data_IF_235923283809
#
_entry.id   IF_235923283809
#
_cell.length_a   1.000
_cell.length_b   1.000
_cell.length_c   1.000
_cell.angle_alpha   90.00
_cell.angle_beta   90.00
_cell.angle_gamma   90.00
#
_symmetry.space_group_name_H-M   'P 1'
#
loop_
_entity.id
_entity.type
_entity.pdbx_description
1 polymer ?
#
# COMPACT_ATOMS: atom_id res chain seq x y z
N UNK A 1 -1.74 -8.87 -11.16
CA UNK A 1 -0.59 -9.46 -10.45
C UNK A 1 0.73 -8.92 -11.13
N UNK A 2 0.73 -8.97 -12.44
CA UNK A 2 2.51 -8.47 -13.14
C UNK A 2 2.60 -7.05 -13.00
N UNK A 3 2.77 -6.40 -13.66
CA UNK A 3 3.23 -4.78 -13.59
C UNK A 3 2.26 -4.26 -11.82
N UNK A 4 1.65 -4.31 -11.30
CA UNK A 4 0.97 -3.68 -10.25
C UNK A 4 2.18 -4.20 -9.34
N UNK A 5 2.08 -5.55 -9.15
CA UNK A 5 2.97 -6.28 -7.83
C UNK A 5 4.49 -6.57 -7.82
N UNK A 6 5.14 -6.21 -8.98
CA UNK A 6 6.03 -6.77 -9.67
C UNK A 6 6.89 -5.37 -9.85
N UNK A 7 6.37 -4.21 -10.28
CA UNK A 7 6.53 -3.23 -10.58
C UNK A 7 6.70 -1.78 -9.66
N UNK A 8 5.09 -1.94 -9.72
CA UNK A 8 4.80 -0.28 -8.81
C UNK A 8 4.46 -0.72 -7.00
N UNK A 9 4.50 -1.71 -6.79
CA UNK A 9 4.38 -1.98 -5.34
C UNK A 9 5.91 -1.99 -4.64
N UNK A 10 6.80 -2.72 -5.16
CA UNK A 10 8.12 -2.66 -4.88
C UNK A 10 8.72 -1.37 -5.19
N UNK A 11 8.21 -0.46 -6.42
CA UNK A 11 8.83 0.86 -6.42
C UNK A 11 8.30 1.74 -5.48
N UNK A 12 6.75 2.04 -4.92
CA UNK A 12 5.98 2.54 -4.05
C UNK A 12 6.67 2.37 -2.39
N UNK A 13 7.53 1.14 -2.51
CA UNK A 13 7.62 0.89 -1.26
C UNK A 13 9.08 1.35 -1.03
N UNK A 14 9.80 1.66 -1.93
CA UNK A 14 11.61 1.92 -2.05
C UNK A 14 12.51 0.73 -1.82
N UNK A 15 11.95 -0.25 -2.48
CA UNK A 15 12.54 -1.75 -2.78
C UNK A 15 13.05 -2.08 -4.03
N UNK A 16 13.57 -1.10 -4.67
CA UNK A 16 14.08 -0.95 -5.88
C UNK A 16 14.61 -2.32 -6.23
N UNK A 17 15.30 -3.12 -5.71
CA UNK A 17 15.98 -4.06 -5.61
C UNK A 17 15.25 -5.29 -6.01
N UNK A 18 13.78 -4.79 -6.17
CA UNK A 18 12.75 -5.66 -6.13
C UNK A 18 11.65 -5.81 -7.53
N UNK A 19 12.39 -4.53 -8.20
CA UNK A 19 11.52 -3.99 -8.89
C UNK A 19 12.19 -4.54 -10.33
N UNK A 20 10.96 -4.95 -11.18
CA UNK A 20 10.71 -5.55 -12.28
C UNK A 20 10.35 -4.40 -13.58
N UNK A 21 11.50 -4.27 -14.20
CA UNK A 21 11.38 -3.85 -15.46
C UNK A 21 10.80 -4.70 -16.72
N UNK A 22 9.56 -4.30 -17.36
CA UNK A 22 8.91 -5.13 -18.54
C UNK A 22 7.70 -4.43 -19.16
N UNK A 23 8.67 -4.31 -20.56
CA UNK A 23 7.13 -3.82 -21.25
C UNK A 23 6.45 -4.45 -21.38
N UNK A 24 5.96 -5.62 -21.92
CA UNK A 24 5.08 -6.83 -21.32
C UNK A 24 4.11 -6.88 -20.56
N UNK A 25 4.71 -6.57 -18.83
CA UNK A 25 3.94 -6.60 -17.83
C UNK A 25 3.00 -5.08 -18.10
N UNK A 26 3.35 -4.22 -18.17
CA UNK A 26 2.98 -2.50 -18.48
C UNK A 26 1.76 -3.01 -20.16
N UNK A 27 2.31 -3.37 -20.91
CA UNK A 27 0.97 -3.61 -21.79
C UNK A 27 0.00 -4.42 -21.17
N UNK A 28 0.43 -5.39 -20.26
CA UNK A 28 -1.03 -5.98 -19.53
C UNK A 28 -2.09 -5.24 -18.77
N UNK A 29 -0.98 -4.22 -17.77
CA UNK A 29 -1.65 -3.22 -16.86
C UNK A 29 -2.14 -2.28 -17.66
N UNK A 30 -2.17 -1.42 -18.87
CA UNK A 30 -2.60 -1.22 -19.53
C UNK A 30 -4.04 -1.72 -20.14
N UNK A 31 -4.01 -3.01 -21.00
CA UNK A 31 -5.17 -3.38 -21.42
C UNK A 31 -6.03 -4.30 -19.80
N UNK A 32 -6.21 -4.24 -18.58
CA UNK A 32 -6.85 -4.52 -17.74
C UNK A 32 -7.45 -3.34 -17.27
N UNK A 33 -6.95 -2.15 -17.45
CA UNK A 33 -7.44 -0.84 -17.19
C UNK A 33 -8.21 -0.30 -18.41
N UNK A 34 -7.75 -0.53 -19.60
CA UNK A 34 -8.87 -0.54 -20.73
C UNK A 34 -10.13 -1.36 -20.52
N UNK A 35 -10.05 -2.66 -20.30
CA UNK A 35 -10.73 -3.85 -20.08
C UNK A 35 -11.86 -3.25 -18.89
N UNK A 36 -11.37 -2.64 -17.97
CA UNK A 36 -12.49 -2.24 -16.59
C UNK A 36 -13.15 -0.93 -17.57
N UNK A 37 -12.55 0.14 -17.91
CA UNK A 37 -13.30 1.50 -18.61
C UNK A 37 -14.16 0.52 -19.25
N UNK A 38 -14.14 -0.58 -20.47
CA UNK A 38 -15.44 -0.76 -21.22
C UNK A 38 -16.11 -1.48 -20.58
N UNK A 39 -16.16 -2.12 -19.46
CA UNK A 39 -16.91 -2.69 -18.47
C UNK A 39 -17.87 -2.22 -18.05
N UNK A 40 -17.18 -0.91 -17.16
CA UNK A 40 -18.07 0.01 -16.37
C UNK A 40 -18.94 0.76 -17.32
N UNK A 41 -18.19 1.62 -18.03
CA UNK A 41 -18.32 2.92 -18.53
C UNK A 41 -20.08 2.60 -19.30
N UNK A 42 -21.05 1.59 -19.80
CA UNK A 42 -21.92 1.61 -19.95
C UNK A 42 -22.73 1.47 -19.17
N UNK A 43 -22.54 1.40 -17.78
CA UNK A 43 -23.50 1.70 -16.20
C UNK A 43 -23.25 2.27 -16.11
N UNK A 44 -22.50 3.64 -16.43
CA UNK A 44 -22.34 4.84 -15.62
C UNK A 44 -23.86 6.27 -15.83
N UNK A 45 -24.63 6.47 -14.68
CA UNK A 45 -25.11 7.33 -15.14
C UNK A 45 -24.95 8.62 -15.05
N UNK A 46 -25.05 9.61 -15.43
CA UNK A 46 -24.32 10.96 -15.17
C UNK A 46 -24.66 11.65 -14.18
N UNK A 47 -25.05 11.58 -13.15
CA UNK A 47 -24.44 12.05 -11.36
C UNK A 47 -24.06 10.92 -10.81
N UNK A 48 -23.24 10.18 -11.22
CA UNK A 48 -22.97 8.89 -10.26
C UNK A 48 -21.02 9.34 -10.52
N UNK A 49 -20.41 9.41 -8.69
CA UNK A 49 -19.25 9.85 -8.76
C UNK A 49 -18.23 8.64 -8.83
N UNK A 50 -17.27 8.41 -9.45
CA UNK A 50 -16.36 7.32 -9.83
C UNK A 50 -15.21 7.64 -8.96
N UNK A 51 -15.17 6.76 -7.63
CA UNK A 51 -13.74 6.14 -6.66
C UNK A 51 -13.10 5.52 -6.64
N UNK A 52 -11.79 5.70 -7.06
CA UNK A 52 -10.70 4.56 -7.97
C UNK A 52 -9.96 4.62 -6.49
N UNK A 53 -9.55 3.22 -6.40
CA UNK A 53 -9.02 2.97 -5.20
C UNK A 53 -7.34 2.07 -5.45
N UNK A 54 -5.96 2.84 -5.25
CA UNK A 54 -4.88 2.10 -5.24
C UNK A 54 -4.22 2.67 -6.41
N UNK A 55 -2.98 1.77 -6.50
CA UNK A 55 -2.06 1.56 -7.56
C UNK A 55 -2.28 0.79 -8.97
N UNK A 56 -3.50 -0.01 -8.39
CA UNK A 56 -3.85 -0.68 -9.58
C UNK A 56 -4.47 -0.41 -10.97
N UNK A 57 -5.39 0.70 -10.48
CA UNK A 57 -6.03 1.55 -11.21
C UNK A 57 -5.65 3.00 -11.58
N UNK A 58 -4.38 3.75 -11.51
CA UNK A 58 -4.24 4.50 -11.87
C UNK A 58 -4.15 5.60 -13.25
N UNK A 59 -4.59 4.23 -14.49
CA UNK A 59 -4.50 4.81 -15.58
C UNK A 59 -6.44 4.28 -16.24
N UNK A 60 -7.43 4.20 -15.16
CA UNK A 60 -8.79 4.22 -15.34
C UNK A 60 -9.41 5.27 -15.96
N UNK A 61 -8.88 6.52 -15.09
CA UNK A 61 -9.58 7.81 -15.11
C UNK A 61 -9.48 8.16 -16.79
N UNK A 62 -8.51 8.04 -17.22
CA UNK A 62 -7.50 8.49 -18.78
C UNK A 62 -8.31 7.12 -19.53
N UNK A 63 -8.50 6.16 -19.41
CA UNK A 63 -9.40 5.51 -20.63
C UNK A 63 -11.05 5.82 -20.59
N UNK A 64 -11.39 5.85 -19.52
CA UNK A 64 -12.54 6.33 -19.19
C UNK A 64 -12.87 7.88 -19.98
N UNK A 65 -11.97 8.87 -19.50
CA UNK A 65 -12.04 10.06 -20.37
C UNK A 65 -11.78 9.70 -21.89
N UNK A 66 -11.45 8.93 -22.52
CA UNK A 66 -11.43 8.89 -23.56
C UNK A 66 -13.02 8.25 -24.52
N UNK A 67 -13.21 7.51 -23.38
CA UNK A 67 -14.56 7.47 -23.79
C UNK A 67 -16.00 8.60 -23.92
N UNK A 68 -15.23 9.27 -23.60
CA UNK A 68 -16.09 10.76 -23.03
C UNK A 68 -16.51 10.76 -22.07
N UNK A 69 -16.42 9.63 -20.57
CA UNK A 69 -16.90 9.80 -19.61
C UNK A 69 -16.75 11.35 -19.26
N UNK A 70 -18.01 12.16 -18.56
CA UNK A 70 -17.38 13.25 -17.80
C UNK A 70 -18.12 13.26 -16.46
N UNK A 71 -18.28 11.88 -15.46
CA UNK A 71 -18.59 11.77 -14.34
C UNK A 71 -17.38 12.60 -13.38
N UNK A 72 -17.35 12.86 -12.08
CA UNK A 72 -16.43 13.31 -11.07
C UNK A 72 -15.92 11.88 -10.38
N UNK A 73 -14.57 11.84 -10.98
CA UNK A 73 -13.82 11.40 -10.49
C UNK A 73 -12.56 11.62 -9.33
N UNK A 74 -12.83 10.19 -8.42
CA UNK A 74 -11.46 10.31 -7.39
C UNK A 74 -10.82 9.44 -7.50
N UNK A 75 -9.72 9.76 -6.98
CA UNK A 75 -8.56 8.56 -6.79
C UNK A 75 -7.89 8.77 -5.39
N UNK A 76 -7.39 7.74 -4.71
CA UNK A 76 -6.90 7.46 -3.56
C UNK A 76 -6.17 6.31 -3.26
N UNK A 77 -4.79 6.71 -2.95
CA UNK A 77 -3.39 6.16 -3.03
C UNK A 77 -3.32 5.48 -1.62
N UNK A 78 -3.51 4.14 -1.10
CA UNK A 78 -3.17 3.73 -0.03
C UNK A 78 -1.55 2.96 0.73
N UNK A 79 -0.81 3.06 -0.78
CA UNK A 79 0.17 3.06 -0.15
C UNK A 79 1.31 4.35 -0.42
N UNK A 80 2.63 4.48 0.06
CA UNK A 80 3.73 5.72 -0.52
C UNK A 80 3.83 6.17 -1.61
N UNK A 81 3.89 7.03 -1.92
CA UNK A 81 4.13 7.86 -2.75
C UNK A 81 5.46 8.23 -2.89
N UNK A 82 6.40 7.78 -3.84
CA UNK A 82 7.81 8.06 -4.04
C UNK A 82 8.46 9.44 -3.85
N UNK A 83 9.82 9.69 -3.54
CA UNK A 83 10.46 10.91 -4.18
C UNK A 83 10.60 10.79 -5.50
N UNK A 84 10.06 11.82 -6.29
CA UNK A 84 10.44 12.12 -7.49
C UNK A 84 11.63 11.20 -8.65
N UNK A 85 13.02 11.28 -7.34
CA UNK A 85 13.99 10.90 -7.95
C UNK A 85 13.86 9.00 -8.25
N UNK A 86 13.21 8.30 -7.38
CA UNK A 86 13.04 6.98 -7.32
C UNK A 86 11.56 6.79 -8.45
N UNK A 87 10.63 8.06 -8.16
CA UNK A 87 9.44 7.34 -9.32
C UNK A 87 10.06 7.53 -11.15
N UNK A 88 11.03 8.17 -10.86
CA UNK A 88 11.62 8.57 -12.28
C UNK A 88 12.73 7.16 -12.56
N UNK A 89 12.77 6.40 -11.72
CA UNK A 89 13.53 5.28 -12.25
C UNK A 89 12.33 4.34 -12.96
N UNK A 90 11.14 4.23 -12.79
CA UNK A 90 9.97 3.46 -13.99
C UNK A 90 10.59 4.39 -15.13
N UNK A 91 10.29 3.55 -15.95
CA UNK A 91 10.47 3.91 -17.78
C UNK A 91 9.24 4.85 -17.90
N UNK A 92 7.90 4.16 -17.63
CA UNK A 92 6.60 4.47 -17.43
C UNK A 92 6.08 5.86 -16.99
N UNK A 93 7.38 6.33 -15.47
CA UNK A 93 6.75 7.29 -14.99
C UNK A 93 6.03 8.58 -15.38
N UNK A 94 6.16 8.76 -16.29
CA UNK A 94 5.78 10.12 -17.08
C UNK A 94 4.05 10.10 -17.31
N UNK A 95 3.78 8.76 -18.16
CA UNK A 95 2.68 8.18 -18.52
C UNK A 95 1.77 8.10 -17.60
N UNK A 96 2.27 7.47 -16.18
CA UNK A 96 1.60 6.79 -14.91
C UNK A 96 1.41 8.43 -14.27
N UNK A 97 1.96 9.23 -13.91
CA UNK A 97 1.46 10.50 -13.92
C UNK A 97 0.73 11.68 -14.62
N UNK A 98 1.20 11.57 -15.88
CA UNK A 98 -0.19 12.20 -16.36
C UNK A 98 -1.44 11.44 -16.55
N UNK A 99 -1.74 10.56 -16.54
CA UNK A 99 -2.49 9.67 -16.00
C UNK A 99 -3.73 9.96 -14.82
N UNK A 100 -2.85 10.14 -13.68
CA UNK A 100 -3.61 10.32 -12.71
C UNK A 100 -4.17 11.94 -12.56
N UNK A 101 -3.67 12.86 -13.98
CA UNK A 101 -4.29 14.34 -13.90
C UNK A 101 -5.55 14.12 -14.66
N UNK A 102 -6.04 13.00 -14.95
CA UNK A 102 -7.26 12.61 -16.13
C UNK A 102 -8.59 12.13 -14.74
N UNK A 103 -8.19 12.61 -13.24
CA UNK A 103 -8.73 12.79 -11.84
C UNK A 103 -9.32 13.87 -11.73
N UNK A 104 -10.56 14.34 -11.43
CA UNK A 104 -10.57 15.18 -10.53
C UNK A 104 -10.06 15.87 -9.06
N UNK A 105 -9.53 14.76 -8.34
CA UNK A 105 -9.44 15.00 -7.16
C UNK A 105 -8.23 13.39 -7.14
N UNK A 106 -6.85 13.93 -6.05
CA UNK A 106 -6.10 12.93 -5.99
C UNK A 106 -5.86 13.05 -4.46
N UNK A 107 -6.05 11.83 -3.47
CA UNK A 107 -5.90 11.66 -2.35
C UNK A 107 -4.76 11.10 -2.18
N UNK A 108 -4.02 11.32 -0.97
CA UNK A 108 -3.05 10.53 -0.62
C UNK A 108 -2.98 10.17 1.22
N UNK A 109 -2.18 9.66 1.90
CA UNK A 109 -2.35 8.84 3.24
C UNK A 109 -1.49 10.23 3.76
N UNK A 110 -0.68 10.79 3.30
CA UNK A 110 0.33 11.58 4.35
C UNK A 110 0.53 13.29 3.33
N UNK A 111 0.46 13.87 4.13
CA UNK A 111 1.36 15.22 3.79
C UNK A 111 2.67 15.31 2.95
N UNK A 112 2.98 14.52 3.63
CA UNK A 112 4.73 14.06 2.41
C UNK A 112 4.86 13.82 1.23
N UNK A 113 3.52 12.70 1.27
CA UNK A 113 3.48 11.99 -0.44
C UNK A 113 2.67 13.05 -0.94
N UNK A 114 1.70 13.94 -1.02
CA UNK A 114 1.23 15.25 -1.64
C UNK A 114 2.39 16.34 -1.57
N UNK A 115 3.85 16.61 -1.19
CA UNK A 115 4.69 17.23 -1.37
C UNK A 115 5.27 16.85 -2.62
N UNK A 116 5.67 15.10 -2.70
CA UNK A 116 6.75 14.45 -3.44
C UNK A 116 6.00 14.42 -4.75
N UNK A 117 4.49 14.41 -4.77
CA UNK A 117 3.92 13.87 -5.84
C UNK A 117 3.74 15.68 -6.64
N UNK A 118 3.44 16.96 -5.60
CA UNK A 118 3.60 18.34 -6.26
C UNK A 118 5.20 18.13 -6.88
N UNK A 119 6.45 17.85 -6.28
CA UNK A 119 7.43 18.31 -6.83
C UNK A 119 7.76 17.61 -8.14
N UNK A 120 7.46 16.43 -8.29
CA UNK A 120 6.86 16.05 -9.49
C UNK A 120 6.85 16.80 -10.41
N UNK A 121 5.43 17.16 -10.32
CA UNK A 121 4.64 17.98 -11.16
C UNK A 121 5.14 19.41 -11.55
N UNK A 122 5.99 19.99 -10.52
CA UNK A 122 6.50 21.47 -11.09
C UNK A 122 7.81 20.95 -11.94
N UNK A 123 8.91 20.57 -11.35
CA UNK A 123 9.76 19.80 -12.28
C UNK A 123 10.05 19.42 -13.38
N UNK A 124 9.05 18.26 -13.27
CA UNK A 124 9.05 16.97 -14.38
C UNK A 124 7.88 17.83 -15.70
N UNK A 125 6.77 18.42 -14.70
CA UNK A 125 5.47 18.72 -16.01
C UNK A 125 5.65 20.08 -16.00
N UNK A 126 6.18 21.16 -15.99
CA UNK A 126 6.12 22.06 -15.53
C UNK A 126 4.74 22.99 -15.08
N UNK A 127 4.41 22.06 -14.02
CA UNK A 127 3.05 22.26 -13.70
C UNK A 127 2.92 23.31 -12.58
N UNK A 128 2.05 24.07 -12.08
CA UNK A 128 2.07 25.53 -11.18
C UNK A 128 0.67 24.83 -10.25
N UNK A 129 0.70 25.38 -8.85
CA UNK A 129 -0.21 24.95 -7.86
C UNK A 129 -0.73 26.59 -7.56
N UNK A 130 -2.01 26.45 -7.46
CA UNK A 130 -2.81 27.67 -6.37
C UNK A 130 -2.94 27.54 -5.26
N UNK A 131 -3.32 28.78 -4.59
CA UNK A 131 -3.23 28.38 -2.92
C UNK A 131 -4.45 27.51 -2.36
N UNK A 132 -4.91 27.12 -3.03
CA UNK A 132 -6.52 26.09 -2.78
C UNK A 132 -5.90 24.18 -2.79
N UNK A 133 -4.35 24.30 -3.28
CA UNK A 133 -4.11 22.91 -4.04
C UNK A 133 -4.93 22.34 -4.70
N UNK A 134 -5.23 23.46 -6.18
CA UNK A 134 -5.09 22.78 -7.43
C UNK A 134 -4.12 22.67 -8.10
N UNK A 135 -3.77 21.91 -9.10
CA UNK A 135 -2.78 21.92 -9.75
C UNK A 135 -3.10 22.45 -11.03
N UNK A 136 -2.25 22.30 -11.98
CA UNK A 136 -2.63 23.25 -13.13
C UNK A 136 -1.46 22.43 -14.31
N UNK A 137 -1.47 21.46 -15.41
CA UNK A 137 -0.23 21.14 -15.66
C UNK A 137 -0.97 20.20 -16.99
N UNK A 138 -0.47 19.92 -17.96
CA UNK A 138 -1.13 19.58 -19.23
C UNK A 138 -2.29 19.95 -19.71
N UNK A 139 -2.87 20.98 -19.77
CA UNK A 139 -4.07 21.28 -19.39
C UNK A 139 -5.34 21.00 -18.61
N UNK A 140 -5.13 20.37 -17.64
CA UNK A 140 -6.05 19.84 -16.79
C UNK A 140 -5.52 20.95 -15.44
N UNK A 141 -7.00 20.77 -14.53
CA UNK A 141 -6.91 21.03 -13.39
C UNK A 141 -7.67 19.94 -12.48
N UNK A 142 -6.63 19.75 -11.14
CA UNK A 142 -7.01 18.51 -10.71
C UNK A 142 -6.70 19.07 -8.80
N UNK A 143 -7.56 18.92 -8.07
CA UNK A 143 -7.23 19.03 -6.87
C UNK A 143 -6.42 17.96 -5.89
N UNK A 144 -5.36 18.32 -5.09
CA UNK A 144 -4.59 17.15 -4.41
C UNK A 144 -4.70 17.80 -3.10
N UNK A 145 -4.71 16.43 -2.31
CA UNK A 145 -5.07 16.61 -0.93
C UNK A 145 -4.74 15.50 -0.02
N UNK A 146 -4.24 15.81 0.94
CA UNK A 146 -3.82 14.24 2.21
C UNK A 146 -5.25 13.57 2.38
N UNK A 147 -5.98 12.66 3.15
CA UNK A 147 -6.87 12.44 3.59
C UNK A 147 -6.27 11.32 4.51
N UNK A 148 -6.07 11.28 5.25
CA UNK A 148 -5.55 10.28 6.21
C UNK A 148 -6.02 9.46 6.92
N UNK A 149 -6.10 8.13 6.64
CA UNK A 149 -7.14 6.92 6.98
C UNK A 149 -6.99 6.84 8.21
N UNK A 150 -7.73 6.54 9.65
CA UNK A 150 -7.63 6.83 10.75
C UNK A 150 -8.47 4.95 11.59
N UNK A 151 -7.69 4.75 12.14
CA UNK A 151 -9.29 3.75 13.03
C UNK A 151 -9.89 4.18 13.93
N UNK A 152 -11.10 3.92 14.10
CA UNK A 152 -12.10 3.86 15.70
C UNK A 152 -11.69 3.47 16.50
N UNK A 153 -11.11 4.21 17.22
CA UNK A 153 -10.26 3.86 18.52
C UNK A 153 -11.22 3.76 19.62
N UNK A 154 -12.42 4.31 20.16
CA UNK A 154 -13.49 3.93 20.44
C UNK A 154 -14.53 2.94 20.68
N UNK A 155 -14.26 2.69 19.62
CA UNK A 155 -14.66 1.55 18.93
C UNK A 155 -13.84 0.18 19.55
N UNK A 156 -12.34 0.48 19.09
CA UNK A 156 -11.37 -0.84 18.94
C UNK A 156 -11.12 -1.07 20.78
N UNK A 157 -11.25 0.15 21.59
CA UNK A 157 -11.52 0.30 23.30
C UNK A 157 -12.44 -0.52 23.83
N UNK A 158 -13.81 -0.11 23.23
CA UNK A 158 -14.69 -0.97 23.58
C UNK A 158 -14.59 -2.55 23.04
N UNK A 159 -14.25 -2.64 22.29
CA UNK A 159 -14.06 -4.34 21.77
C UNK A 159 -13.29 -4.97 22.20
N UNK A 160 -11.63 -4.63 23.00
CA UNK A 160 -10.85 -4.70 23.81
C UNK A 160 -11.31 -5.14 25.18
N UNK A 161 -12.42 -4.31 25.55
CA UNK A 161 -13.11 -4.45 26.89
C UNK A 161 -14.15 -5.32 27.42
N UNK A 162 -14.87 -6.08 26.14
CA UNK A 162 -15.68 -7.12 26.09
C UNK A 162 -14.83 -8.43 25.62
N UNK A 163 -13.60 -8.27 24.95
CA UNK A 163 -12.58 -9.18 24.74
C UNK A 163 -12.44 -9.69 25.90
N UNK A 164 -12.06 -9.18 26.89
CA UNK A 164 -11.42 -9.62 28.49
C UNK A 164 -12.65 -10.29 29.46
N UNK A 165 -11.63 -11.46 29.63
CA UNK A 165 -12.32 -12.89 30.04
C UNK A 165 -13.48 -13.79 29.02
N UNK A 166 -12.93 -13.21 27.77
CA UNK A 166 -13.75 -14.44 26.75
C UNK A 166 -12.91 -15.42 26.93
N UNK A 167 -13.13 -16.89 26.57
CA UNK A 167 -12.53 -18.16 26.35
C UNK A 167 -11.57 -18.15 24.98
N UNK A 168 -11.73 -17.19 24.30
CA UNK A 168 -9.99 -17.23 23.30
C UNK A 168 -9.31 -16.47 24.07
N UNK A 169 -9.39 -15.44 24.59
CA UNK A 169 -8.18 -14.82 25.73
C UNK A 169 -7.82 -15.64 26.96
N UNK A 170 -8.98 -16.66 27.60
CA UNK A 170 -8.36 -17.04 28.82
C UNK A 170 -7.41 -18.38 28.36
N UNK A 171 -7.91 -18.89 27.63
CA UNK A 171 -7.47 -20.15 26.81
C UNK A 171 -5.64 -19.34 25.98
N UNK A 172 -5.54 -18.34 25.82
CA UNK A 172 -3.77 -17.69 25.13
C UNK A 172 -3.69 -17.50 26.94
N UNK A 173 -4.24 -16.72 27.38
CA UNK A 173 -3.53 -16.52 28.95
C UNK A 173 -3.06 -18.03 29.36
N UNK A 174 -3.78 -18.71 29.52
CA UNK A 174 -3.41 -20.15 30.21
C UNK A 174 -2.17 -20.81 29.60
N UNK A 175 -2.13 -20.80 28.09
CA UNK A 175 -1.11 -21.10 26.96
C UNK A 175 -0.11 -20.68 27.18
N UNK A 176 0.04 -19.47 27.45
CA UNK A 176 1.42 -18.49 27.86
C UNK A 176 1.81 -18.43 29.12
N UNK A 177 0.79 -19.12 30.43
CA UNK A 177 1.09 -19.38 31.67
C UNK A 177 1.87 -17.67 32.40
N UNK A 178 3.31 -18.02 32.45
CA UNK A 178 3.88 -16.60 33.22
C UNK A 178 4.50 -15.61 32.14
N UNK A 179 4.89 -15.92 31.31
CA UNK A 179 5.80 -15.68 30.21
C UNK A 179 5.05 -14.46 29.50
N UNK A 180 5.31 -13.08 29.19
CA UNK A 180 5.40 -11.93 28.88
C UNK A 180 4.71 -12.02 27.20
N UNK A 181 3.83 -11.63 26.69
CA UNK A 181 3.44 -11.61 25.16
C UNK A 181 3.80 -10.52 24.51
N UNK A 182 4.42 -10.57 23.36
CA UNK A 182 4.81 -9.67 22.25
C UNK A 182 4.00 -10.30 20.92
N UNK A 183 2.90 -8.96 20.83
CA UNK A 183 2.52 -9.48 19.81
C UNK A 183 2.70 -8.59 18.41
N UNK A 184 2.61 -9.33 17.48
CA UNK A 184 2.83 -8.48 16.07
C UNK A 184 1.38 -9.14 14.63
N UNK A 185 0.63 -8.44 14.18
CA UNK A 185 -0.35 -8.53 13.36
C UNK A 185 -0.04 -8.19 12.37
N UNK A 186 0.52 -8.49 11.19
CA UNK A 186 0.55 -8.50 10.13
C UNK A 186 0.12 -9.47 8.55
N UNK A 187 -0.03 -9.17 7.46
CA UNK A 187 0.28 -9.56 6.23
C UNK A 187 1.17 -9.86 6.20
N UNK A 188 1.06 -11.39 5.66
CA UNK A 188 2.99 -11.65 4.99
C UNK A 188 3.51 -10.75 3.77
N UNK A 189 4.23 -9.65 4.02
CA UNK A 189 4.69 -8.77 3.51
C UNK A 189 6.01 -8.23 3.68
N UNK A 190 7.16 -8.26 3.02
CA UNK A 190 8.17 -7.60 3.33
C UNK A 190 8.25 -6.26 3.04
N UNK A 191 7.39 -5.55 3.04
CA UNK A 191 7.14 -4.40 3.54
C UNK A 191 7.00 -3.99 4.84
N UNK A 192 6.71 -4.86 5.90
CA UNK A 192 6.01 -4.92 7.19
C UNK A 192 7.43 -5.46 8.19
N UNK A 193 8.68 -5.39 7.63
CA UNK A 193 9.92 -5.83 8.13
C UNK A 193 9.70 -7.14 9.42
N UNK A 194 8.89 -8.18 8.70
CA UNK A 194 8.63 -9.19 10.00
C UNK A 194 9.87 -10.09 10.44
N UNK A 195 10.69 -10.28 9.63
CA UNK A 195 12.22 -10.45 9.26
C UNK A 195 12.52 -10.07 10.34
N UNK A 196 13.11 -8.70 10.26
CA UNK A 196 13.82 -7.42 11.30
C UNK A 196 12.87 -7.57 12.57
N UNK A 197 11.86 -8.00 13.15
CA UNK A 197 11.20 -8.40 14.03
C UNK A 197 11.65 -9.39 15.15
N UNK A 198 11.64 -10.73 13.89
CA UNK A 198 12.33 -11.51 14.72
C UNK A 198 13.52 -11.74 15.27
N UNK A 199 14.30 -11.19 14.36
CA UNK A 199 16.08 -11.01 14.68
C UNK A 199 16.10 -9.61 15.61
N UNK A 200 14.74 -8.75 16.05
CA UNK A 200 14.75 -8.03 16.70
C UNK A 200 14.91 -8.87 18.31
N UNK A 201 14.09 -10.01 18.53
CA UNK A 201 13.17 -10.45 19.66
C UNK A 201 14.68 -11.81 19.84
N UNK A 202 15.21 -12.26 18.92
CA UNK A 202 16.30 -13.12 19.06
C UNK A 202 17.11 -12.33 19.50
N UNK A 203 18.23 -11.18 19.57
CA UNK A 203 18.57 -10.17 19.56
C UNK A 203 18.55 -9.58 21.46
N UNK A 204 17.14 -9.66 21.69
CA UNK A 204 17.11 -9.47 23.01
C UNK A 204 16.96 -10.96 23.96
N UNK A 205 16.70 -12.00 23.50
CA UNK A 205 16.88 -13.49 24.46
C UNK A 205 18.56 -13.77 24.41
N UNK A 206 19.71 -13.11 23.52
CA UNK A 206 20.96 -13.23 23.55
C UNK A 206 21.24 -12.01 24.49
N UNK A 207 21.18 -11.24 24.66
CA UNK A 207 21.63 -9.94 24.99
C UNK A 207 20.73 -10.05 26.86
N UNK A 208 19.55 -10.92 26.78
CA UNK A 208 18.80 -10.39 28.40
C UNK A 208 18.66 -12.06 28.49
N UNK A 209 18.97 -13.18 28.39
CA UNK A 209 18.60 -14.09 29.30
C UNK A 209 17.82 -14.47 30.04
N UNK A 210 17.38 -13.64 30.94
CA UNK A 210 16.49 -13.32 32.12
C UNK A 210 15.29 -13.48 31.21
N UNK A 211 15.09 -13.16 30.00
CA UNK A 211 13.87 -12.95 28.85
C UNK A 211 13.42 -14.46 28.67
N UNK A 212 14.44 -15.00 28.35
CA UNK A 212 14.61 -16.68 28.19
C UNK A 212 13.36 -16.98 28.97
N UNK A 213 11.99 -17.75 28.56
CA UNK A 213 11.39 -18.87 29.23
C UNK A 213 10.16 -17.97 30.16
N UNK A 214 10.42 -16.31 29.34
CA UNK A 214 9.68 -15.06 30.53
C UNK A 214 8.93 -14.27 29.46
N UNK A 215 9.44 -14.83 28.40
CA UNK A 215 8.61 -13.51 26.94
C UNK A 215 8.30 -14.47 26.02
N UNK A 216 7.17 -14.63 25.08
CA UNK A 216 6.91 -15.23 24.03
C UNK A 216 6.04 -14.08 23.00
N UNK A 217 7.18 -14.56 21.64
CA UNK A 217 6.52 -13.72 20.41
C UNK A 217 5.81 -14.26 19.66
N UNK A 218 4.35 -13.77 19.64
CA UNK A 218 3.51 -14.42 19.01
C UNK A 218 3.09 -13.42 17.34
N UNK A 219 3.52 -14.04 16.38
CA UNK A 219 3.33 -13.29 15.18
C UNK A 219 2.08 -14.09 14.23
N UNK A 220 0.77 -13.10 13.98
CA UNK A 220 -0.04 -13.26 13.25
C UNK A 220 0.41 -12.90 11.66
N UNK A 221 0.68 -13.52 10.91
CA UNK A 221 0.89 -13.01 9.54
C UNK A 221 0.56 -14.21 8.46
N UNK A 222 -0.78 -13.67 7.87
CA UNK A 222 -1.79 -14.36 6.72
C UNK A 222 -1.31 -14.10 5.64
N UNK A 223 -0.98 -15.17 4.66
CA UNK A 223 -0.37 -15.39 3.75
C UNK A 223 -0.99 -14.50 2.64
N UNK A 224 -0.43 -13.69 1.82
CA UNK A 224 -0.70 -12.59 0.92
C UNK A 224 0.63 -13.09 0.11
N UNK A 225 -0.26 -12.72 -1.66
CA UNK A 225 -0.18 -12.56 -2.59
C UNK A 225 1.27 -14.21 -3.01
N UNK A 226 0.10 -15.22 -2.21
CA UNK A 226 0.92 -16.40 -2.51
C UNK A 226 1.86 -16.90 -4.07
N UNK A 227 1.22 -16.65 -5.07
CA UNK A 227 1.62 -16.92 -6.56
C UNK A 227 3.25 -15.89 -6.67
N UNK A 228 3.82 -14.92 -5.94
CA UNK A 228 4.87 -14.20 -6.39
C UNK A 228 5.72 -14.84 -5.61
N UNK A 229 6.77 -14.86 -6.08
CA UNK A 229 8.23 -15.51 -5.87
C UNK A 229 9.07 -14.76 -4.31
N UNK A 230 8.76 -13.87 -4.09
CA UNK A 230 9.69 -13.02 -3.47
C UNK A 230 8.67 -13.16 -1.65
N UNK A 231 7.47 -13.42 -2.03
CA UNK A 231 6.50 -13.51 -0.79
C UNK A 231 6.45 -15.18 -0.67
N UNK A 232 6.98 -16.39 -1.45
CA UNK A 232 7.30 -17.58 -0.94
C UNK A 232 8.46 -17.99 -0.36
N UNK A 233 9.81 -16.85 -0.91
CA UNK A 233 10.91 -16.70 -0.20
C UNK A 233 11.04 -16.02 1.44
N UNK A 234 10.08 -15.26 1.50
CA UNK A 234 9.90 -14.45 3.06
C UNK A 234 9.28 -15.37 3.43
N UNK A 235 8.27 -16.47 3.43
CA UNK A 235 7.50 -17.09 4.34
C UNK A 235 8.36 -18.83 4.75
N UNK A 236 9.12 -18.88 3.79
CA UNK A 236 10.22 -20.13 4.26
C UNK A 236 11.46 -19.07 5.06
N UNK A 237 11.76 -18.12 4.70
CA UNK A 237 12.82 -17.23 5.71
C UNK A 237 12.09 -16.94 7.16
N UNK A 238 11.13 -16.66 7.31
CA UNK A 238 10.16 -16.55 8.76
C UNK A 238 10.03 -18.20 9.11
N UNK A 239 9.83 -18.70 9.03
CA UNK A 239 9.43 -20.72 9.14
C UNK A 239 10.79 -20.72 9.61
N UNK A 240 12.12 -20.61 9.09
CA UNK A 240 13.45 -21.04 9.31
C UNK A 240 13.78 -19.94 10.71
N UNK A 241 13.40 -18.75 10.55
CA UNK A 241 13.97 -17.97 12.06
C UNK A 241 13.09 -18.26 12.95
N UNK A 242 12.01 -18.66 12.62
CA UNK A 242 11.24 -19.29 13.99
C UNK A 242 11.81 -20.14 14.44
N UNK A 243 12.36 -21.57 14.00
CA UNK A 243 12.34 -22.49 14.26
C UNK A 243 13.67 -22.34 14.64
N UNK A 244 14.90 -21.99 14.32
CA UNK A 244 16.25 -21.37 14.63
C UNK A 244 15.87 -20.36 16.27
N UNK A 245 15.49 -19.39 16.25
CA UNK A 245 14.46 -18.76 17.77
C UNK A 245 14.53 -20.10 19.03
N UNK A 246 13.13 -20.74 18.45
CA UNK A 246 12.39 -21.46 19.38
C UNK A 246 13.21 -22.64 19.74
#
# INVERSE_FOLDING_TARGET
>A
NGYSNASLWPLLHYRLDLVEYSKKKYSGYQRVNNIFSDLISPFLLKEDIIWIQDYHFILLARELRKKKCTNKMGFFLHVPWPSKEVLMTLPEHKEIVESLLDFDVIGFQTKSYVLSFLDYIIREMNGTIDTDGFIFAKGKKVKVQHFPISIDTEKFVELSKNAVGSTHVNRLVESLGKSNLIIGVDRLDYSKGIINRFKAYENLLEKYPEHKRNSTLMQIAPISRGDVWQYKELRQELESEAGHIN
#
